data_IF_672714645769
#
_entry.id   IF_672714645769
#
_cell.length_a   1.000
_cell.length_b   1.000
_cell.length_c   1.000
_cell.angle_alpha   90.00
_cell.angle_beta   90.00
_cell.angle_gamma   90.00
#
_symmetry.space_group_name_H-M   'P 1'
#
loop_
_entity.id
_entity.type
_entity.pdbx_description
1 polymer ?
#
# COMPACT_ATOMS: atom_id res chain seq x y z
N UNK A 1 73.35 41.50 -21.50
CA UNK A 1 73.91 40.10 -20.59
C UNK A 1 73.12 39.59 -18.93
N UNK A 2 72.53 38.48 -19.51
CA UNK A 2 71.94 37.33 -18.87
C UNK A 2 71.60 37.65 -17.27
N UNK A 3 70.25 37.84 -17.71
CA UNK A 3 69.64 37.46 -15.75
C UNK A 3 69.81 35.70 -15.42
N UNK A 4 70.56 35.96 -14.64
CA UNK A 4 70.25 34.68 -13.51
C UNK A 4 68.81 34.56 -13.05
N UNK A 5 68.31 33.92 -13.58
CA UNK A 5 67.44 32.95 -13.39
C UNK A 5 67.35 32.23 -12.26
N UNK A 6 67.60 32.07 -11.04
CA UNK A 6 67.79 31.39 -9.86
C UNK A 6 67.61 29.59 -10.09
N UNK A 7 68.22 28.37 -10.54
CA UNK A 7 68.17 27.21 -10.96
C UNK A 7 66.97 27.34 -9.20
N UNK A 8 67.46 27.26 -8.51
CA UNK A 8 66.17 26.72 -7.07
C UNK A 8 64.96 27.04 -7.44
N UNK A 9 64.97 28.45 -8.07
CA UNK A 9 63.30 28.81 -8.58
C UNK A 9 62.55 28.24 -9.07
N UNK A 10 63.34 27.32 -10.04
CA UNK A 10 62.62 26.55 -10.97
C UNK A 10 62.46 25.30 -10.62
N UNK A 11 63.79 24.37 -9.79
CA UNK A 11 63.50 23.24 -9.12
C UNK A 11 62.18 23.37 -8.23
N UNK A 12 62.21 24.42 -7.36
CA UNK A 12 61.08 24.24 -6.23
C UNK A 12 59.42 24.77 -6.76
N UNK A 13 59.65 24.63 -8.23
CA UNK A 13 57.95 24.90 -9.02
C UNK A 13 57.76 23.72 -9.45
N UNK A 14 58.30 22.28 -9.61
CA UNK A 14 58.50 21.35 -10.50
C UNK A 14 57.90 20.43 -9.03
N UNK A 15 58.54 20.50 -8.57
CA UNK A 15 58.30 19.53 -7.70
C UNK A 15 56.11 19.75 -6.59
N UNK A 16 55.71 20.82 -6.80
CA UNK A 16 54.12 20.97 -6.76
C UNK A 16 53.15 20.50 -7.89
N UNK A 17 53.43 19.80 -8.93
CA UNK A 17 52.78 19.44 -9.91
C UNK A 17 52.92 17.89 -10.06
N UNK A 18 52.91 17.28 -8.63
CA UNK A 18 51.96 15.75 -8.55
C UNK A 18 51.21 16.37 -8.35
N UNK A 19 49.86 16.69 -9.36
CA UNK A 19 48.68 16.59 -9.84
C UNK A 19 48.07 15.56 -8.65
N UNK A 20 47.93 16.25 -7.43
CA UNK A 20 46.41 15.20 -6.73
C UNK A 20 45.72 14.76 -7.71
N UNK A 21 45.75 13.91 -8.64
CA UNK A 21 44.02 13.19 -9.19
C UNK A 21 44.12 12.63 -7.65
N UNK A 22 43.06 13.25 -7.36
CA UNK A 22 42.32 12.97 -5.83
C UNK A 22 41.54 11.75 -6.63
N UNK A 23 41.75 10.76 -6.63
CA UNK A 23 40.64 9.84 -6.57
C UNK A 23 40.48 9.93 -5.01
N UNK A 24 39.08 10.23 -5.21
CA UNK A 24 37.83 10.31 -4.46
C UNK A 24 37.78 8.83 -3.36
N UNK A 25 38.98 8.20 -3.17
CA UNK A 25 38.84 6.59 -2.51
C UNK A 25 38.01 6.70 -1.95
N UNK A 26 37.02 6.12 -1.64
CA UNK A 26 35.57 5.80 -0.12
C UNK A 26 36.71 5.67 1.15
N UNK A 27 36.98 6.87 1.83
CA UNK A 27 37.78 6.60 3.12
C UNK A 27 36.51 6.42 4.48
N UNK A 28 37.06 5.64 5.55
CA UNK A 28 36.68 5.36 6.14
C UNK A 28 38.21 5.75 7.43
N UNK A 29 37.54 6.61 8.22
CA UNK A 29 38.17 7.72 9.16
C UNK A 29 37.87 8.34 10.06
N UNK A 30 38.22 8.87 11.40
CA UNK A 30 37.50 9.55 12.43
C UNK A 30 37.59 11.16 11.33
N UNK A 31 36.18 11.61 11.79
CA UNK A 31 35.95 13.13 11.18
C UNK A 31 36.57 14.23 12.09
N UNK A 32 36.76 15.37 12.22
CA UNK A 32 36.91 16.91 12.71
C UNK A 32 36.41 16.52 14.03
N UNK A 33 35.78 16.19 14.90
CA UNK A 33 34.48 15.78 15.88
C UNK A 33 34.97 14.91 16.82
N UNK A 34 35.20 14.87 18.22
CA UNK A 34 35.57 13.96 18.58
C UNK A 34 34.57 12.73 18.51
N UNK A 35 35.56 11.25 18.61
CA UNK A 35 34.59 9.91 18.22
C UNK A 35 33.96 10.32 16.65
N UNK A 36 34.04 11.51 16.12
CA UNK A 36 33.54 10.68 14.72
C UNK A 36 33.93 10.19 14.11
N UNK A 37 32.43 9.27 12.79
CA UNK A 37 33.02 8.92 11.98
C UNK A 37 32.35 9.42 10.25
N UNK A 38 33.77 8.89 9.27
CA UNK A 38 33.38 9.51 8.32
C UNK A 38 33.73 8.26 7.07
N UNK A 39 32.78 8.26 6.52
CA UNK A 39 32.99 6.98 5.63
C UNK A 39 32.46 7.02 4.42
N UNK A 40 32.71 7.47 2.92
CA UNK A 40 33.02 7.58 1.78
C UNK A 40 33.66 8.76 0.91
N UNK A 41 33.24 9.94 0.27
CA UNK A 41 33.32 10.78 -0.17
C UNK A 41 32.83 11.98 0.55
N UNK A 42 33.64 12.55 0.16
CA UNK A 42 33.22 13.75 0.87
C UNK A 42 32.36 14.50 1.47
N UNK A 43 32.30 13.64 2.77
CA UNK A 43 31.54 13.56 4.13
C UNK A 43 32.02 14.52 4.94
N UNK A 44 31.54 15.11 5.89
CA UNK A 44 31.87 16.08 6.74
C UNK A 44 30.98 15.24 8.16
N UNK A 45 31.92 15.28 9.13
CA UNK A 45 31.40 14.43 10.18
C UNK A 45 32.41 15.94 11.28
N UNK A 46 31.62 16.94 12.04
CA UNK A 46 32.47 17.70 12.47
C UNK A 46 32.40 18.09 13.82
N UNK A 47 31.01 17.43 14.63
CA UNK A 47 30.83 17.41 15.96
C UNK A 47 31.18 16.34 16.54
N UNK A 48 31.08 16.04 17.99
CA UNK A 48 30.88 15.03 19.02
C UNK A 48 30.35 14.01 18.36
N UNK A 49 30.79 12.82 18.04
CA UNK A 49 29.90 11.46 17.79
C UNK A 49 29.01 11.90 16.89
N UNK A 50 29.29 12.70 15.95
CA UNK A 50 29.03 12.54 14.50
C UNK A 50 29.40 11.72 13.23
N UNK A 51 28.33 10.92 12.74
CA UNK A 51 28.49 10.13 11.76
C UNK A 51 28.01 10.77 10.33
N UNK A 52 28.80 10.32 9.59
CA UNK A 52 28.87 10.80 8.00
C UNK A 52 29.01 9.82 7.19
N UNK A 53 28.17 9.11 6.57
CA UNK A 53 28.34 8.01 5.71
C UNK A 53 28.03 8.06 3.96
N UNK A 54 29.04 7.51 3.32
CA UNK A 54 28.35 7.59 1.86
C UNK A 54 28.85 9.12 1.02
N UNK A 55 28.49 9.88 0.42
CA UNK A 55 28.76 10.99 -0.26
C UNK A 55 28.27 12.09 -0.19
N UNK A 56 28.90 13.10 -0.44
CA UNK A 56 28.67 14.58 0.41
C UNK A 56 27.84 14.98 1.71
N UNK A 57 27.51 14.04 2.65
CA UNK A 57 27.18 14.05 3.53
C UNK A 57 27.48 15.24 4.42
N UNK A 58 26.68 15.99 5.22
CA UNK A 58 27.24 16.44 6.59
C UNK A 58 26.63 16.54 7.71
N UNK A 59 27.09 16.01 8.68
CA UNK A 59 27.15 15.48 9.97
C UNK A 59 27.49 16.62 10.61
N UNK A 60 27.09 17.77 11.23
CA UNK A 60 27.52 19.08 11.64
C UNK A 60 26.97 19.26 13.40
N UNK A 61 25.87 18.70 13.51
CA UNK A 61 25.41 18.25 15.17
C UNK A 61 26.05 17.07 16.03
N UNK A 62 26.14 18.01 17.26
CA UNK A 62 26.41 16.85 18.04
C UNK A 62 26.08 15.64 17.94
N UNK A 63 26.11 14.96 18.63
CA UNK A 63 24.91 13.10 18.07
C UNK A 63 24.32 13.06 16.66
N UNK A 64 25.00 13.34 15.88
CA UNK A 64 24.11 13.59 14.61
C UNK A 64 24.55 12.65 13.56
N UNK A 65 24.01 12.44 12.54
CA UNK A 65 24.12 11.24 12.14
C UNK A 65 23.53 11.30 10.42
N UNK A 66 24.45 11.26 9.27
CA UNK A 66 24.07 11.90 7.63
C UNK A 66 24.23 10.37 7.17
N UNK A 67 23.53 9.59 6.36
CA UNK A 67 23.39 8.63 5.59
C UNK A 67 23.01 8.77 4.03
N UNK A 68 24.02 8.17 3.05
CA UNK A 68 23.42 8.44 1.59
C UNK A 68 24.21 9.42 0.78
N UNK A 69 23.04 10.14 0.17
CA UNK A 69 23.77 11.25 -0.70
C UNK A 69 23.05 12.30 -0.32
N UNK A 70 24.54 13.63 -0.20
CA UNK A 70 24.11 15.22 0.15
C UNK A 70 22.88 15.58 1.36
N UNK A 71 22.99 14.58 2.80
CA UNK A 71 22.52 15.08 3.67
C UNK A 71 22.95 15.50 4.24
N UNK A 72 22.05 16.51 5.18
CA UNK A 72 22.49 17.07 6.04
C UNK A 72 22.17 17.15 7.11
N UNK A 73 22.86 16.65 8.94
CA UNK A 73 22.14 16.27 10.19
C UNK A 73 22.76 17.85 10.71
N UNK A 74 22.30 19.01 11.20
CA UNK A 74 23.41 20.06 11.72
C UNK A 74 22.97 20.36 12.93
N UNK A 75 21.96 19.81 13.77
CA UNK A 75 21.45 20.06 14.93
C UNK A 75 21.90 18.69 15.74
N UNK A 76 21.77 18.97 17.54
CA UNK A 76 22.19 18.13 18.55
C UNK A 76 21.18 16.99 17.76
N UNK A 77 21.17 15.75 18.11
CA UNK A 77 20.55 14.33 17.58
C UNK A 77 19.67 14.25 16.39
N UNK A 78 19.90 14.86 15.57
CA UNK A 78 19.73 15.32 14.59
C UNK A 78 19.91 14.27 13.39
N UNK A 79 19.39 13.40 12.29
CA UNK A 79 19.29 12.04 11.74
C UNK A 79 18.63 12.58 10.21
N UNK A 80 19.98 12.40 9.50
CA UNK A 80 19.15 12.60 8.57
C UNK A 80 20.09 11.23 7.08
N UNK A 81 19.31 10.37 6.61
CA UNK A 81 19.01 9.20 5.54
C UNK A 81 18.28 9.42 4.32
N UNK A 82 19.12 9.23 2.87
CA UNK A 82 18.60 8.82 1.91
C UNK A 82 19.66 9.90 0.68
N UNK A 83 18.71 10.66 0.50
CA UNK A 83 19.18 11.31 -0.47
C UNK A 83 18.40 12.88 -0.60
N UNK A 84 19.81 13.87 -0.02
CA UNK A 84 19.19 15.69 0.31
C UNK A 84 18.40 15.45 0.96
N UNK A 85 17.98 14.95 2.48
CA UNK A 85 17.67 15.35 3.31
C UNK A 85 18.47 16.12 4.06
N UNK A 86 17.39 17.21 4.52
CA UNK A 86 18.14 17.98 5.96
C UNK A 86 17.46 18.34 7.14
N UNK A 87 17.73 17.26 8.03
CA UNK A 87 17.73 16.95 9.33
C UNK A 87 18.55 18.60 10.66
N UNK A 88 17.91 19.82 10.43
CA UNK A 88 18.28 21.28 10.92
C UNK A 88 17.50 21.33 12.41
N UNK A 89 16.37 20.79 12.84
CA UNK A 89 15.97 21.11 14.39
C UNK A 89 16.37 20.31 15.36
N UNK A 90 16.87 20.34 16.71
CA UNK A 90 17.24 19.85 17.39
C UNK A 90 16.32 18.68 17.74
N UNK A 91 16.87 17.13 17.80
CA UNK A 91 16.35 15.96 17.71
C UNK A 91 15.96 15.69 15.94
N UNK A 92 15.84 16.41 15.41
CA UNK A 92 14.83 15.84 14.47
C UNK A 92 15.76 14.89 13.37
N UNK A 93 14.50 14.22 12.85
CA UNK A 93 14.77 13.22 12.04
C UNK A 93 14.12 13.21 10.67
N UNK A 94 14.80 12.82 9.63
CA UNK A 94 14.70 13.16 7.89
C UNK A 94 15.03 12.52 7.07
N UNK A 95 14.22 11.34 6.43
CA UNK A 95 14.51 9.97 5.58
C UNK A 95 14.03 10.12 4.29
N UNK A 96 14.25 9.75 3.35
CA UNK A 96 14.32 9.36 2.04
C UNK A 96 14.66 10.63 1.52
N UNK A 97 13.62 11.19 0.47
CA UNK A 97 14.29 12.42 -0.65
C UNK A 97 14.08 13.26 -0.54
N UNK A 98 14.83 14.43 -0.43
CA UNK A 98 14.33 16.08 -0.15
C UNK A 98 13.70 16.17 1.14
N UNK A 99 13.64 15.62 2.12
CA UNK A 99 12.95 15.98 3.27
C UNK A 99 13.79 17.42 4.05
N UNK A 100 12.73 17.97 4.71
CA UNK A 100 13.32 19.37 5.35
C UNK A 100 12.66 19.10 7.19
N UNK A 101 13.09 18.33 7.59
CA UNK A 101 13.07 18.83 9.52
C UNK A 101 13.81 20.17 9.80
N UNK A 102 13.38 20.87 10.71
CA UNK A 102 13.51 22.12 11.03
C UNK A 102 13.01 22.14 12.58
N UNK A 103 11.25 21.73 12.27
CA UNK A 103 11.13 21.91 13.97
C UNK A 103 12.07 21.25 15.42
N UNK A 104 12.29 20.98 16.39
CA UNK A 104 12.45 20.87 17.09
C UNK A 104 11.55 19.57 17.41
N UNK A 105 12.46 18.11 17.60
CA UNK A 105 11.60 17.14 17.71
C UNK A 105 10.64 16.26 16.65
N UNK A 106 11.22 17.51 15.42
CA UNK A 106 10.62 16.85 14.21
C UNK A 106 10.75 15.62 13.12
N UNK A 107 9.90 15.58 12.38
CA UNK A 107 9.93 13.99 11.96
C UNK A 107 9.75 14.19 10.44
N UNK A 108 10.42 14.02 9.11
CA UNK A 108 9.92 14.28 7.82
C UNK A 108 9.99 12.94 7.02
N UNK A 109 9.62 12.04 6.93
CA UNK A 109 9.89 10.65 6.39
C UNK A 109 9.14 10.51 4.93
N UNK A 110 9.86 10.13 4.10
CA UNK A 110 9.54 10.12 2.38
C UNK A 110 9.79 11.02 1.72
N UNK A 111 9.20 12.05 0.60
CA UNK A 111 9.92 12.49 -0.13
C UNK A 111 9.06 14.29 -0.50
N UNK A 112 9.81 14.76 -0.30
CA UNK A 112 9.92 16.26 -0.91
C UNK A 112 8.46 16.81 0.45
N UNK A 113 8.59 16.83 1.62
CA UNK A 113 8.29 17.23 2.69
C UNK A 113 8.99 18.35 3.48
N UNK A 114 8.69 19.31 4.53
CA UNK A 114 9.28 20.22 4.82
C UNK A 114 8.37 20.36 6.33
N UNK A 115 8.67 19.88 7.20
CA UNK A 115 8.45 20.21 8.91
C UNK A 115 8.68 21.25 9.88
N UNK A 116 8.25 22.24 9.60
CA UNK A 116 8.68 23.13 10.70
C UNK A 116 8.06 23.18 11.44
N UNK A 117 6.80 22.89 12.24
CA UNK A 117 6.17 22.77 13.72
C UNK A 117 7.38 21.95 14.30
N UNK A 118 7.27 22.65 15.95
CA UNK A 118 7.61 21.69 17.01
C UNK A 118 7.33 20.58 17.38
N UNK A 119 7.46 18.81 17.76
CA UNK A 119 6.99 18.23 18.15
C UNK A 119 5.93 17.47 16.91
N UNK A 120 6.29 17.75 15.83
CA UNK A 120 5.30 17.47 14.59
C UNK A 120 6.32 16.48 13.60
N UNK A 121 5.34 16.16 12.56
CA UNK A 121 5.87 15.31 11.45
C UNK A 121 4.79 15.06 10.53
N UNK A 122 5.95 14.76 8.99
CA UNK A 122 5.10 14.59 7.83
C UNK A 122 5.31 12.74 7.40
N UNK A 123 4.49 12.24 7.09
CA UNK A 123 4.67 11.00 6.13
C UNK A 123 3.77 10.57 5.13
N UNK A 124 4.95 10.46 4.09
CA UNK A 124 4.48 9.98 2.27
C UNK A 124 5.02 10.96 2.06
N UNK A 125 3.98 11.62 0.32
CA UNK A 125 5.20 12.28 -0.87
C UNK A 125 4.50 13.63 -1.01
N UNK A 126 5.41 14.91 -0.44
CA UNK A 126 4.99 15.84 -1.00
C UNK A 126 5.47 16.42 -2.46
N UNK A 127 5.61 17.30 -2.89
CA UNK A 127 6.08 17.89 -4.25
C UNK A 127 6.96 19.30 -3.81
N UNK A 128 7.79 19.28 -4.54
CA UNK A 128 9.19 20.23 -4.11
C UNK A 128 9.18 20.95 -6.08
N UNK A 129 8.28 22.46 -6.05
CA UNK A 129 8.99 22.95 -7.65
C UNK A 129 9.17 24.18 -7.25
N UNK A 130 10.85 24.08 -7.30
CA UNK A 130 11.67 25.56 -6.41
C UNK A 130 11.48 25.46 -5.27
N UNK A 131 9.95 25.40 -4.61
CA UNK A 131 9.89 25.55 -2.82
C UNK A 131 9.01 24.13 -2.39
N UNK A 132 9.08 23.92 -1.48
CA UNK A 132 8.25 23.26 -0.83
C UNK A 132 6.94 22.93 -0.39
N UNK A 133 5.48 22.90 -1.61
CA UNK A 133 4.53 23.27 -1.52
C UNK A 133 3.95 22.70 -0.04
N UNK A 134 4.06 21.46 -0.17
CA UNK A 134 3.39 20.92 1.11
C UNK A 134 4.29 20.58 2.61
N UNK A 135 3.75 21.29 3.70
CA UNK A 135 4.68 21.93 4.92
C UNK A 135 3.76 21.52 6.13
N UNK A 136 4.37 20.73 7.31
CA UNK A 136 3.55 21.02 8.43
C UNK A 136 3.86 22.13 8.95
N UNK A 137 3.65 22.62 9.73
CA UNK A 137 3.95 24.06 9.81
C UNK A 137 3.62 24.43 11.57
N UNK A 138 2.29 23.33 11.93
CA UNK A 138 1.61 23.39 13.05
C UNK A 138 2.37 23.11 14.12
N UNK A 139 2.56 23.08 15.72
CA UNK A 139 2.88 22.56 16.27
C UNK A 139 2.28 21.02 16.50
N UNK A 140 3.03 19.98 17.30
CA UNK A 140 2.33 18.78 18.29
C UNK A 140 1.45 18.03 17.22
N UNK A 141 1.68 18.53 15.79
CA UNK A 141 0.81 18.51 14.75
C UNK A 141 1.29 17.03 13.40
N UNK A 142 0.97 15.82 13.04
CA UNK A 142 1.08 14.61 12.48
C UNK A 142 0.10 14.66 10.99
N UNK A 143 1.34 14.08 10.06
CA UNK A 143 0.27 14.22 9.09
C UNK A 143 0.83 13.05 7.95
N UNK A 144 0.19 11.76 7.63
CA UNK A 144 0.18 10.83 7.26
C UNK A 144 -0.40 10.94 5.89
N UNK A 145 0.44 10.48 4.71
CA UNK A 145 0.16 10.21 3.44
C UNK A 145 0.29 11.25 2.76
N UNK A 146 0.02 11.60 1.53
CA UNK A 146 0.71 12.40 0.02
C UNK A 146 -0.20 13.83 0.20
N UNK A 147 0.56 14.27 -0.33
CA UNK A 147 0.44 16.08 -0.60
C UNK A 147 -0.77 16.91 0.64
N UNK A 148 -0.34 16.63 1.86
CA UNK A 148 -1.00 17.07 3.33
C UNK A 148 0.12 18.11 3.22
N UNK A 149 -1.16 19.23 4.16
CA UNK A 149 -0.73 20.38 4.63
C UNK A 149 -1.46 21.14 5.67
N UNK A 150 -0.49 21.62 6.73
CA UNK A 150 -1.28 22.34 7.88
C UNK A 150 -0.48 23.45 8.12
N UNK A 151 -0.86 24.13 8.31
CA UNK A 151 -0.45 25.84 8.16
C UNK A 151 -0.21 26.26 9.66
N UNK A 152 0.76 27.19 9.44
CA UNK A 152 1.47 27.51 10.61
C UNK A 152 0.26 28.64 11.89
N UNK A 153 0.61 28.23 12.96
CA UNK A 153 -0.83 29.08 13.95
C UNK A 153 -1.80 27.96 14.02
N UNK A 154 -1.57 26.52 13.39
CA UNK A 154 -2.33 25.18 13.54
C UNK A 154 -2.19 24.40 14.11
N UNK A 155 -2.18 24.10 15.41
CA UNK A 155 -1.06 23.43 16.59
C UNK A 155 -2.34 22.00 17.19
N UNK A 156 -1.91 20.77 17.38
CA UNK A 156 -2.32 19.79 17.67
C UNK A 156 -3.37 18.99 16.78
N UNK A 157 -2.88 19.45 15.65
CA UNK A 157 -3.55 18.69 14.24
C UNK A 157 -3.56 17.44 13.79
N UNK A 158 -3.94 16.51 13.62
CA UNK A 158 -3.76 15.05 12.88
C UNK A 158 -4.70 15.21 11.79
N UNK A 159 -3.59 14.42 10.58
CA UNK A 159 -4.19 14.46 9.42
C UNK A 159 -3.48 12.66 8.97
N UNK A 160 -5.02 11.95 8.54
CA UNK A 160 -4.69 10.09 8.03
C UNK A 160 -5.41 10.48 7.14
N UNK A 161 -4.84 10.88 5.60
CA UNK A 161 -5.76 11.34 4.24
C UNK A 161 -4.55 11.29 3.47
N UNK A 162 -5.07 12.00 1.79
CA UNK A 162 -3.88 12.10 0.80
C UNK A 162 -4.98 13.74 0.41
N UNK A 163 -4.37 14.29 0.33
CA UNK A 163 -4.78 15.97 -0.59
C UNK A 163 -5.58 16.69 0.44
N UNK A 164 -5.01 16.68 1.79
CA UNK A 164 -5.91 17.53 2.96
C UNK A 164 -5.02 18.76 3.37
N UNK A 165 -5.66 19.78 3.64
CA UNK A 165 -5.09 21.13 3.96
C UNK A 165 -6.12 21.56 5.24
N UNK A 166 -4.93 21.73 6.44
CA UNK A 166 -5.49 22.77 7.33
C UNK A 166 -5.31 23.56 7.80
N UNK A 167 -6.19 24.96 6.95
CA UNK A 167 -5.69 26.20 6.89
C UNK A 167 -5.25 27.00 8.59
N UNK A 168 -4.77 28.28 8.28
CA UNK A 168 -4.39 28.71 9.65
C UNK A 168 -5.34 28.83 10.92
N UNK A 169 -4.99 29.19 12.18
CA UNK A 169 -5.73 29.07 13.48
C UNK A 169 -6.76 27.84 13.63
N UNK A 170 -6.78 27.05 13.04
CA UNK A 170 -7.37 25.80 13.35
C UNK A 170 -6.69 24.72 14.35
N UNK A 171 -6.94 24.56 15.33
CA UNK A 171 -6.07 23.64 16.33
C UNK A 171 -6.82 22.63 16.96
N UNK A 172 -6.29 21.82 17.17
CA UNK A 172 -6.80 19.90 18.38
C UNK A 172 -7.59 19.80 17.54
N UNK A 173 -7.47 19.05 16.20
CA UNK A 173 -8.57 18.89 14.65
C UNK A 173 -7.82 17.61 14.38
N UNK A 174 -8.97 16.91 13.60
CA UNK A 174 -8.23 15.43 12.84
C UNK A 174 -8.83 15.36 11.68
N UNK A 175 -8.49 15.25 10.62
CA UNK A 175 -8.79 14.82 9.28
C UNK A 175 -8.40 13.51 8.76
N UNK A 176 -9.82 12.69 8.77
CA UNK A 176 -9.91 11.13 8.30
C UNK A 176 -10.11 11.21 6.60
N UNK A 177 -9.29 10.51 6.19
CA UNK A 177 -9.61 9.87 4.75
C UNK A 177 -9.00 11.18 3.49
N UNK A 178 -8.95 10.86 2.45
CA UNK A 178 -8.40 11.77 1.37
C UNK A 178 -9.25 12.89 0.90
N UNK A 179 -8.80 14.12 0.55
CA UNK A 179 -9.95 14.96 0.28
C UNK A 179 -10.76 15.63 1.39
N UNK A 180 -10.47 15.02 2.48
CA UNK A 180 -11.44 15.65 3.50
C UNK A 180 -11.19 17.32 4.12
N UNK A 181 -11.84 18.01 4.37
CA UNK A 181 -11.56 19.52 4.80
C UNK A 181 -11.94 19.45 6.26
N UNK A 182 -11.01 19.99 6.63
CA UNK A 182 -11.21 20.80 8.50
C UNK A 182 -11.45 22.30 8.55
N UNK A 183 -12.88 22.62 8.53
CA UNK A 183 -12.92 23.94 8.85
C UNK A 183 -13.30 24.68 10.29
N UNK A 184 -13.05 24.11 11.26
CA UNK A 184 -13.00 24.19 12.22
C UNK A 184 -12.28 23.94 13.56
N UNK A 185 -11.62 23.95 14.93
CA UNK A 185 -10.84 23.52 15.70
C UNK A 185 -11.56 23.01 15.93
N UNK A 186 -11.28 21.60 17.00
CA UNK A 186 -12.17 20.89 18.06
C UNK A 186 -13.01 19.80 17.13
N UNK A 187 -12.62 19.12 15.87
CA UNK A 187 -13.57 19.06 15.14
C UNK A 187 -12.94 17.32 14.59
N UNK A 188 -13.54 16.84 14.30
CA UNK A 188 -13.21 15.41 13.47
C UNK A 188 -13.35 15.62 12.12
N UNK A 189 -13.16 15.78 10.74
CA UNK A 189 -13.48 15.80 10.01
C UNK A 189 -13.28 14.60 9.04
N UNK A 190 -14.89 13.43 8.46
CA UNK A 190 -14.42 12.55 7.55
C UNK A 190 -14.79 13.00 6.19
N UNK A 191 -14.66 13.81 5.96
CA UNK A 191 -14.61 14.51 4.69
C UNK A 191 -15.24 15.60 4.25
N UNK A 192 -15.88 16.33 2.98
CA UNK A 192 -15.83 18.14 2.66
C UNK A 192 -17.03 17.43 2.31
N UNK A 193 -17.21 19.05 1.92
CA UNK A 193 -19.08 19.69 1.46
C UNK A 193 -19.41 18.81 0.07
N UNK A 194 -18.63 18.31 -0.95
CA UNK A 194 -18.93 17.50 -1.98
C UNK A 194 -18.85 15.88 -1.33
N UNK A 195 -18.07 15.80 -0.58
CA UNK A 195 -17.23 14.14 -0.38
C UNK A 195 -17.82 13.74 0.95
N UNK A 196 -18.77 13.14 1.54
CA UNK A 196 -19.46 12.52 2.85
C UNK A 196 -19.58 11.25 2.55
N UNK A 197 -18.74 10.74 3.83
CA UNK A 197 -17.92 9.09 4.35
C UNK A 197 -19.78 8.65 4.91
N UNK A 198 -20.17 7.76 5.13
CA UNK A 198 -20.32 6.82 6.04
C UNK A 198 -19.59 6.70 6.81
N UNK A 199 -19.98 6.93 8.38
CA UNK A 199 -19.28 5.90 9.51
C UNK A 199 -20.19 5.00 9.59
N UNK A 200 -20.00 3.43 9.55
CA UNK A 200 -20.09 2.37 9.28
C UNK A 200 -19.52 1.37 11.07
N UNK A 201 -20.24 0.51 11.37
CA UNK A 201 -19.95 -0.32 12.60
C UNK A 201 -19.96 0.46 13.63
N UNK A 202 -20.74 1.70 13.82
CA UNK A 202 -20.59 2.43 14.92
C UNK A 202 -21.98 1.40 15.59
N UNK A 203 -21.64 1.34 17.18
CA UNK A 203 -22.33 0.26 18.33
C UNK A 203 -23.47 1.37 18.73
N UNK A 204 -24.72 1.42 18.84
CA UNK A 204 -25.89 1.53 19.77
C UNK A 204 -24.96 2.87 20.80
N UNK A 205 -25.44 4.14 20.85
CA UNK A 205 -25.14 5.20 21.88
C UNK A 205 -25.96 4.80 22.92
N UNK A 206 -25.26 5.48 24.04
CA UNK A 206 -26.59 5.48 24.77
C UNK A 206 -27.33 6.59 24.72
N UNK A 207 -28.55 6.81 25.10
CA UNK A 207 -29.97 7.68 25.11
C UNK A 207 -29.90 8.49 25.97
N UNK A 208 -29.33 9.11 26.57
CA UNK A 208 -30.00 10.26 27.93
C UNK A 208 -29.22 11.61 27.33
N UNK A 209 -29.96 12.49 28.57
CA UNK A 209 -30.04 13.87 28.44
C UNK A 209 -27.94 13.99 28.42
N UNK A 210 -27.44 13.43 29.18
CA UNK A 210 -25.46 13.81 29.04
C UNK A 210 -25.25 12.82 27.82
N UNK A 211 -25.63 12.12 27.10
CA UNK A 211 -24.60 11.53 26.07
C UNK A 211 -24.19 12.33 25.83
N UNK A 212 -23.15 11.76 24.84
CA UNK A 212 -21.82 12.37 24.22
C UNK A 212 -21.44 11.34 22.64
N UNK A 213 -22.57 10.05 22.62
CA UNK A 213 -22.52 9.30 21.46
C UNK A 213 -22.90 9.62 20.90
N UNK A 214 -22.41 8.81 19.60
CA UNK A 214 -22.95 8.72 18.33
C UNK A 214 -24.29 7.47 18.54
N UNK A 215 -25.05 8.28 17.63
CA UNK A 215 -26.42 7.54 17.46
C UNK A 215 -26.67 6.85 16.05
N UNK A 216 -26.73 5.95 16.00
CA UNK A 216 -27.16 5.21 14.84
C UNK A 216 -28.56 5.21 14.37
N UNK A 217 -28.06 4.79 13.00
CA UNK A 217 -29.70 5.02 12.10
C UNK A 217 -30.83 3.87 12.60
N UNK A 218 -30.13 2.85 13.13
CA UNK A 218 -31.21 1.93 13.88
C UNK A 218 -31.88 2.25 15.06
N UNK A 219 -31.37 3.77 16.00
CA UNK A 219 -31.71 4.21 17.14
C UNK A 219 -32.86 5.33 16.43
N UNK A 220 -32.48 6.30 15.65
CA UNK A 220 -33.56 6.88 15.24
C UNK A 220 -34.19 6.35 14.36
N UNK A 221 -34.30 5.64 13.71
CA UNK A 221 -35.77 4.81 13.01
C UNK A 221 -36.35 3.93 13.69
N UNK A 222 -35.71 3.67 15.14
CA UNK A 222 -37.05 3.12 16.29
C UNK A 222 -37.45 3.84 17.32
N UNK A 223 -37.25 5.21 16.97
CA UNK A 223 -37.87 6.46 18.02
C UNK A 223 -36.92 6.19 19.02
N UNK A 224 -36.15 4.97 19.47
CA UNK A 224 -35.72 5.21 20.88
C UNK A 224 -35.16 6.61 21.21
N UNK A 225 -35.32 6.99 22.80
CA UNK A 225 -34.96 7.98 22.93
C UNK A 225 -35.40 9.49 23.28
N UNK A 226 -36.77 9.05 22.12
CA UNK A 226 -37.70 10.13 22.08
C UNK A 226 -38.80 10.34 23.47
N UNK A 227 -38.08 11.06 23.84
CA UNK A 227 -39.13 11.69 25.29
C UNK A 227 -40.99 12.49 25.04
N UNK A 228 -41.34 10.93 24.94
CA UNK A 228 -42.74 11.01 24.36
C UNK A 228 -43.90 11.78 25.18
N UNK A 229 -43.30 11.90 26.46
CA UNK A 229 -44.19 12.88 27.44
C UNK A 229 -43.74 13.89 27.20
N UNK A 230 -42.53 14.58 26.61
CA UNK A 230 -42.09 16.00 26.78
C UNK A 230 -42.81 16.40 25.00
N UNK A 231 -43.10 15.43 24.30
CA UNK A 231 -43.57 15.52 22.95
C UNK A 231 -45.80 15.51 23.23
N UNK A 232 -45.95 14.33 24.27
CA UNK A 232 -47.15 14.96 24.58
C UNK A 232 -47.58 15.77 25.07
N UNK A 233 -47.11 16.52 25.94
CA UNK A 233 -46.91 17.69 27.01
C UNK A 233 -46.97 19.10 25.51
N UNK A 234 -46.20 19.11 24.70
CA UNK A 234 -46.02 20.20 23.72
C UNK A 234 -47.02 20.08 23.08
N UNK A 235 -47.42 18.30 22.51
CA UNK A 235 -49.02 18.59 21.43
C UNK A 235 -50.44 18.89 22.48
N UNK A 236 -50.22 19.14 23.48
CA UNK A 236 -51.73 19.43 24.85
C UNK A 236 -52.28 17.87 24.36
N UNK A 237 -51.61 16.86 24.59
CA UNK A 237 -51.98 15.41 24.19
C UNK A 237 -52.60 14.68 25.62
N UNK A 238 -51.80 15.35 26.78
CA UNK A 238 -51.64 14.73 28.03
C UNK A 238 -53.03 15.38 28.67
N UNK A 239 -53.86 16.08 27.83
CA UNK A 239 -55.08 16.59 28.68
C UNK A 239 -55.95 15.79 28.18
N UNK A 240 -56.00 14.70 28.86
CA UNK A 240 -56.93 13.63 28.98
C UNK A 240 -58.38 14.50 29.10
N UNK A 241 -58.45 15.51 29.99
CA UNK A 241 -59.77 16.24 30.26
C UNK A 241 -60.43 16.98 28.82
N UNK A 242 -59.52 17.21 27.66
CA UNK A 242 -60.06 17.40 26.42
C UNK A 242 -60.81 16.96 25.53
N UNK A 243 -60.97 15.60 26.25
CA UNK A 243 -61.22 14.09 25.53
C UNK A 243 -62.63 13.72 26.34
N UNK A 244 -63.03 14.84 26.60
CA UNK A 244 -64.61 14.70 26.99
C UNK A 244 -65.64 14.21 25.69
N UNK A 245 -65.94 12.89 25.81
CA UNK A 245 -67.26 12.43 24.66
C UNK A 245 -67.68 13.09 23.89
N UNK A 246 -68.07 13.44 22.39
CA UNK A 246 -68.97 14.18 21.70
C UNK A 246 -70.06 15.24 21.89
N UNK A 247 -70.32 14.96 22.57
CA UNK A 247 -71.58 15.56 24.14
C UNK A 247 -71.02 17.36 24.67
N UNK A 248 -69.51 17.61 24.85
CA UNK A 248 -69.12 18.78 24.91
C UNK A 248 -68.65 19.61 23.32
N UNK A 249 -69.17 18.85 22.52
CA UNK A 249 -68.22 19.77 21.45
C UNK A 249 -69.52 20.79 21.50
N UNK A 250 -68.76 22.42 21.68
CA UNK A 250 -69.81 23.25 21.85
C UNK A 250 -70.28 23.68 20.15
N UNK A 251 -71.00 22.93 19.74
CA UNK A 251 -71.00 23.04 17.70
C UNK A 251 -71.28 24.31 17.47
N UNK A 252 -72.03 24.82 18.65
CA UNK A 252 -72.60 26.62 18.45
C UNK A 252 -70.98 27.60 18.52
N UNK A 253 -70.18 27.24 19.12
CA UNK A 253 -69.02 28.01 19.39
C UNK A 253 -68.53 27.75 17.85
N UNK A 254 -68.28 26.82 17.57
CA UNK A 254 -67.58 26.26 15.60
C UNK A 254 -68.55 26.70 14.84
N UNK A 255 -70.03 26.89 14.79
CA UNK A 255 -70.46 27.54 13.98
C UNK A 255 -70.62 29.17 13.85
N UNK A 256 -70.29 29.69 15.35
CA UNK A 256 -69.82 30.72 15.09
C UNK A 256 -68.37 31.24 14.85
N UNK A 257 -67.60 30.57 14.91
CA UNK A 257 -65.98 30.67 14.05
C UNK A 257 -66.19 29.99 12.38
N UNK A 258 -67.15 29.75 11.94
CA UNK A 258 -67.09 29.51 10.76
C UNK A 258 -68.21 30.40 10.00
N UNK A 259 -68.62 31.25 10.45
CA UNK A 259 -69.28 32.14 10.50
C UNK A 259 -70.72 31.90 10.08
N UNK A 260 -70.92 30.81 10.35
CA UNK A 260 -72.75 30.53 9.87
C UNK A 260 -73.56 30.32 10.68
N UNK A 261 -73.67 31.19 11.91
CA UNK A 261 -74.25 31.91 13.26
C UNK A 261 -74.69 33.16 13.15
N UNK A 262 -76.17 33.29 12.48
CA UNK A 262 -77.14 34.54 13.10
C UNK A 262 -77.39 35.23 12.21
N UNK A 263 -78.56 35.51 11.31
CA UNK A 263 -79.09 36.24 10.56
C UNK A 263 -80.27 35.80 10.08
N UNK A 264 -81.67 36.44 10.66
CA UNK A 264 -82.78 35.91 10.60
C UNK A 264 -83.18 36.14 9.12
N UNK A 265 -84.23 35.54 8.68
CA UNK A 265 -85.09 35.27 7.16
C UNK A 265 -85.07 34.06 6.94
N UNK A 266 -86.40 33.94 6.57
CA UNK A 266 -86.64 32.36 6.75
C UNK A 266 -85.90 31.34 5.24
N UNK A 267 -85.59 30.47 5.46
CA UNK A 267 -85.04 29.13 4.42
C UNK A 267 -84.99 27.88 5.08
N UNK A 268 -85.90 26.93 4.61
CA UNK A 268 -86.24 25.43 4.63
C UNK A 268 -85.47 24.47 5.90
N UNK A 269 -85.94 23.87 6.57
CA UNK A 269 -85.47 23.03 7.51
C UNK A 269 -84.30 22.09 6.79
N UNK A 270 -82.90 21.46 7.38
CA UNK A 270 -82.07 20.61 7.27
C UNK A 270 -82.44 19.55 7.44
N UNK A 271 -82.71 18.97 6.56
CA UNK A 271 -83.07 17.24 6.56
C UNK A 271 -81.89 16.37 7.33
N UNK A 272 -82.73 15.94 8.74
CA UNK A 272 -82.08 14.94 9.87
C UNK A 272 -81.89 13.74 8.90
N UNK A 273 -81.09 13.19 8.48
CA UNK A 273 -80.86 11.89 7.91
C UNK A 273 -81.27 10.67 8.92
N UNK A 274 -82.13 9.74 8.54
CA UNK A 274 -82.50 8.61 9.50
C UNK A 274 -81.61 7.53 9.38
N UNK A 275 -81.37 6.80 10.30
CA UNK A 275 -80.45 6.07 10.28
C UNK A 275 -80.65 4.70 9.15
N UNK A 276 -81.83 4.44 8.82
CA UNK A 276 -82.60 3.96 7.63
C UNK A 276 -81.76 4.13 6.39
N UNK A 277 -81.04 5.80 6.29
CA UNK A 277 -80.56 5.92 4.76
C UNK A 277 -79.31 6.14 4.63
N UNK A 278 -78.46 5.71 6.03
CA UNK A 278 -77.02 5.74 5.99
C UNK A 278 -76.72 3.77 5.62
N UNK A 279 -77.68 2.75 6.04
CA UNK A 279 -77.08 1.66 6.05
C UNK A 279 -77.44 1.26 4.77
N UNK A 280 -78.50 1.95 3.30
CA UNK A 280 -78.50 1.63 2.04
C UNK A 280 -77.39 1.79 1.14
N UNK A 281 -76.08 2.66 1.64
CA UNK A 281 -75.29 3.09 0.73
C UNK A 281 -73.71 2.63 0.90
N UNK A 282 -73.61 1.55 1.72
CA UNK A 282 -72.56 0.36 2.00
C UNK A 282 -73.03 -0.63 0.94
N UNK A 283 -72.23 -1.05 0.48
CA UNK A 283 -71.68 -2.25 -0.94
C UNK A 283 -72.75 -3.48 -0.33
N UNK A 284 -73.73 -3.61 -1.30
CA UNK A 284 -74.82 -5.48 -0.98
C UNK A 284 -73.52 -6.36 -1.34
N UNK A 285 -73.87 -7.81 -0.39
CA UNK A 285 -72.84 -8.63 -0.08
C UNK A 285 -72.43 -9.19 -1.47
N UNK A 286 -72.79 -8.93 -2.21
CA UNK A 286 -72.83 -9.84 -3.77
C UNK A 286 -71.76 -9.01 -5.01
N UNK A 287 -71.27 -7.67 -4.64
CA UNK A 287 -69.98 -6.89 -4.18
C UNK A 287 -69.15 -7.61 -3.72
N UNK A 288 -68.81 -8.49 -3.05
CA UNK A 288 -67.48 -8.58 -1.90
C UNK A 288 -67.30 -9.82 -2.94
N UNK A 289 -67.77 -10.97 -3.09
CA UNK A 289 -67.37 -11.63 -3.79
C UNK A 289 -66.80 -12.09 -5.36
N UNK A 290 -66.96 -10.48 -5.70
CA UNK A 290 -66.60 -10.52 -6.83
C UNK A 290 -64.86 -10.36 -6.97
N UNK A 291 -64.35 -10.01 -5.37
CA UNK A 291 -62.80 -9.56 -5.22
C UNK A 291 -61.79 -10.44 -5.11
N UNK A 292 -62.36 -12.03 -5.50
CA UNK A 292 -62.00 -13.08 -5.01
C UNK A 292 -60.92 -13.63 -6.43
N UNK A 293 -61.53 -13.49 -7.31
CA UNK A 293 -61.42 -13.41 -8.72
C UNK A 293 -60.49 -12.92 -9.42
N UNK A 294 -59.19 -12.35 -9.34
CA UNK A 294 -58.70 -11.41 -10.13
C UNK A 294 -56.93 -11.66 -9.75
N UNK A 295 -56.76 -12.58 -10.91
CA UNK A 295 -55.32 -12.95 -11.44
C UNK A 295 -54.64 -11.57 -11.57
N UNK A 296 -55.06 -10.29 -11.55
CA UNK A 296 -54.24 -9.16 -11.65
C UNK A 296 -54.40 -8.53 -9.67
N UNK A 297 -52.72 -8.67 -9.75
CA UNK A 297 -52.83 -8.12 -8.04
C UNK A 297 -52.08 -6.79 -8.82
N UNK A 298 -52.73 -5.35 -8.47
CA UNK A 298 -52.27 -4.48 -8.59
C UNK A 298 -52.42 -3.82 -7.44
N UNK A 299 -51.81 -3.09 -6.74
CA UNK A 299 -51.42 -2.52 -5.83
C UNK A 299 -51.94 -0.95 -5.81
N UNK A 300 -52.98 -0.35 -4.20
CA UNK A 300 -53.75 0.54 -4.17
C UNK A 300 -53.48 1.78 -4.78
N UNK A 301 -52.11 1.64 -5.81
CA UNK A 301 -51.66 2.85 -6.51
C UNK A 301 -51.39 2.55 -8.05
N UNK A 302 -52.18 1.24 -8.55
CA UNK A 302 -52.55 0.98 -9.94
C UNK A 302 -51.11 1.00 -10.26
N UNK A 303 -50.41 0.14 -9.53
CA UNK A 303 -48.54 -0.30 -10.25
C UNK A 303 -48.76 -1.90 -10.63
N UNK A 304 -48.38 -2.52 -11.03
CA UNK A 304 -48.48 -3.45 -12.03
C UNK A 304 -46.97 -4.03 -11.67
N UNK A 305 -47.06 -4.93 -9.72
CA UNK A 305 -46.35 -5.13 -9.42
C UNK A 305 -45.13 -6.34 -10.13
N UNK A 306 -45.55 -6.75 -11.54
CA UNK A 306 -45.27 -8.12 -12.16
C UNK A 306 -44.28 -6.87 -12.81
N UNK A 307 -44.55 -6.21 -13.74
CA UNK A 307 -44.16 -5.06 -14.20
C UNK A 307 -42.92 -4.54 -13.62
N UNK A 308 -42.83 -4.45 -12.41
CA UNK A 308 -42.15 -3.83 -11.80
C UNK A 308 -40.90 -4.71 -11.15
N UNK A 309 -41.16 -6.09 -11.16
CA UNK A 309 -40.53 -6.79 -10.68
C UNK A 309 -39.70 -7.74 -12.33
N UNK A 310 -40.34 -7.53 -13.25
CA UNK A 310 -39.87 -7.48 -14.32
C UNK A 310 -38.59 -6.62 -14.85
N UNK A 311 -38.97 -5.27 -14.63
CA UNK A 311 -37.61 -4.15 -14.96
C UNK A 311 -36.50 -4.20 -13.41
N UNK A 312 -37.46 -4.54 -12.76
CA UNK A 312 -35.65 -4.76 -11.40
C UNK A 312 -35.37 -5.84 -11.50
N UNK A 313 -35.33 -7.07 -12.17
CA UNK A 313 -34.72 -7.66 -12.23
C UNK A 313 -34.73 -9.32 -11.46
N UNK A 314 -35.65 -8.74 -10.63
CA UNK A 314 -35.98 -10.07 -9.63
C UNK A 314 -36.45 -11.09 -9.78
N UNK A 315 -36.51 -11.58 -10.85
CA UNK A 315 -37.23 -12.95 -11.46
C UNK A 315 -36.27 -14.13 -11.28
N UNK A 316 -36.90 -15.16 -10.68
CA UNK A 316 -36.12 -16.10 -10.29
C UNK A 316 -35.53 -16.39 -11.69
N UNK A 317 -35.70 -16.50 -12.41
CA UNK A 317 -35.18 -17.27 -13.99
C UNK A 317 -33.67 -16.11 -13.74
N UNK A 318 -33.70 -14.80 -13.62
CA UNK A 318 -32.72 -14.13 -13.83
C UNK A 318 -31.57 -14.28 -12.61
N UNK A 319 -31.71 -14.76 -11.61
CA UNK A 319 -30.83 -15.13 -10.78
C UNK A 319 -30.73 -16.37 -10.71
N UNK A 320 -30.84 -17.54 -11.58
CA UNK A 320 -30.45 -18.90 -12.02
C UNK A 320 -29.58 -18.44 -12.84
N UNK A 321 -29.57 -18.13 -13.83
CA UNK A 321 -28.99 -17.54 -14.91
C UNK A 321 -27.86 -16.90 -14.84
N UNK A 322 -27.70 -15.99 -13.84
CA UNK A 322 -26.41 -15.19 -13.20
C UNK A 322 -25.53 -16.39 -12.10
N UNK A 323 -25.99 -17.08 -11.58
CA UNK A 323 -25.65 -18.49 -10.87
C UNK A 323 -25.00 -19.02 -11.74
N UNK A 324 -25.50 -19.67 -12.45
CA UNK A 324 -25.26 -20.71 -13.33
C UNK A 324 -23.92 -20.10 -14.24
N UNK A 325 -23.92 -18.70 -14.63
CA UNK A 325 -22.89 -17.91 -15.50
C UNK A 325 -21.46 -17.91 -14.81
N UNK A 326 -21.49 -17.10 -13.28
CA UNK A 326 -20.89 -17.59 -12.19
C UNK A 326 -20.38 -18.63 -11.87
N UNK A 327 -20.75 -19.81 -11.73
CA UNK A 327 -20.41 -21.17 -11.29
C UNK A 327 -19.50 -21.20 -12.58
N UNK A 328 -20.25 -21.10 -14.07
CA UNK A 328 -19.09 -21.43 -14.98
C UNK A 328 -18.07 -20.60 -15.13
N UNK A 329 -17.99 -19.17 -14.68
CA UNK A 329 -16.85 -18.60 -14.61
C UNK A 329 -16.09 -19.45 -13.33
N UNK A 330 -16.31 -19.43 -12.38
CA UNK A 330 -15.41 -19.93 -11.14
C UNK A 330 -15.07 -21.29 -11.63
N UNK A 331 -15.76 -21.95 -12.24
CA UNK A 331 -15.10 -23.18 -12.38
C UNK A 331 -13.58 -23.59 -13.68
N UNK A 332 -14.24 -22.19 -14.16
CA UNK A 332 -12.93 -21.82 -15.61
C UNK A 332 -11.83 -21.55 -14.59
N UNK A 333 -12.20 -20.45 -13.44
CA UNK A 333 -11.14 -20.01 -12.84
C UNK A 333 -10.62 -21.20 -11.74
N UNK A 334 -11.45 -22.08 -11.76
CA UNK A 334 -10.06 -22.80 -10.87
C UNK A 334 -9.76 -23.71 -11.32
N UNK A 335 -9.69 -24.52 -13.10
CA UNK A 335 -9.20 -25.34 -13.84
C UNK A 335 -7.98 -24.62 -14.36
N UNK A 336 -7.65 -22.75 -14.20
CA UNK A 336 -6.61 -22.02 -14.79
C UNK A 336 -5.41 -21.99 -13.47
N UNK A 337 -6.53 -22.06 -12.23
CA UNK A 337 -5.51 -21.99 -10.87
C UNK A 337 -4.99 -23.43 -10.66
N UNK A 338 -5.81 -24.72 -11.38
CA UNK A 338 -4.62 -25.50 -10.93
C UNK A 338 -3.38 -25.86 -12.49
N UNK A 339 -3.82 -25.70 -13.18
CA UNK A 339 -2.86 -25.45 -14.38
C UNK A 339 -1.93 -24.63 -14.06
N UNK A 340 -1.83 -23.23 -13.67
CA UNK A 340 -0.53 -22.51 -13.13
C UNK A 340 -0.10 -22.86 -12.11
N UNK A 341 -0.83 -23.86 -10.85
CA UNK A 341 -0.24 -24.54 -10.01
C UNK A 341 0.88 -25.86 -10.14
N UNK A 342 0.62 -26.67 -11.46
CA UNK A 342 1.41 -27.44 -11.97
C UNK A 342 2.95 -26.65 -12.54
N UNK A 343 2.01 -25.55 -13.71
CA UNK A 343 3.03 -25.22 -14.11
C UNK A 343 4.25 -24.64 -13.65
N UNK A 344 3.82 -23.70 -12.38
CA UNK A 344 4.91 -23.91 -10.92
C UNK A 344 5.77 -24.64 -10.46
N UNK A 345 4.99 -25.44 -10.14
CA UNK A 345 5.64 -26.52 -9.86
C UNK A 345 6.73 -27.18 -10.49
N UNK A 346 6.22 -26.86 -12.15
CA UNK A 346 7.09 -27.93 -12.90
C UNK A 346 8.54 -26.72 -12.82
N UNK A 347 8.28 -25.70 -13.13
CA UNK A 347 9.05 -24.02 -12.62
C UNK A 347 10.20 -24.10 -11.88
N UNK A 348 9.49 -24.51 -10.86
CA UNK A 348 10.30 -24.93 -9.47
C UNK A 348 10.93 -26.13 -9.51
N UNK A 349 10.99 -27.09 -10.09
CA UNK A 349 11.63 -28.44 -10.26
C UNK A 349 12.85 -27.91 -10.48
N UNK A 350 13.13 -26.65 -11.59
CA UNK A 350 14.20 -26.49 -12.34
C UNK A 350 15.10 -25.68 -11.42
N UNK A 351 16.14 -26.71 -11.45
CA UNK A 351 17.10 -26.88 -10.15
C UNK A 351 18.90 -27.37 -11.31
N UNK A 352 19.58 -25.96 -11.35
CA UNK A 352 21.12 -26.00 -11.66
C UNK A 352 22.06 -27.20 -10.99
N UNK A 353 23.02 -27.57 -11.28
CA UNK A 353 24.38 -28.30 -10.31
C UNK A 353 24.96 -27.35 -10.38
N UNK A 354 25.76 -27.79 -9.56
CA UNK A 354 27.26 -26.98 -9.29
C UNK A 354 27.94 -26.43 -9.95
N UNK A 355 28.54 -25.25 -10.26
CA UNK A 355 29.73 -24.21 -11.04
C UNK A 355 30.22 -25.34 -11.48
N UNK A 356 30.62 -25.19 -12.81
CA UNK A 356 31.58 -25.93 -13.27
C UNK A 356 31.90 -25.16 -14.56
N UNK A 357 33.75 -24.05 -14.56
CA UNK A 357 33.90 -23.19 -15.09
C UNK A 357 34.44 -23.39 -16.56
N UNK A 358 34.24 -25.31 -17.18
CA UNK A 358 34.64 -25.46 -18.39
C UNK A 358 32.69 -25.46 -19.22
N UNK A 359 31.37 -25.75 -18.33
CA UNK A 359 30.51 -25.65 -18.37
C UNK A 359 29.69 -24.68 -17.85
N UNK A 360 29.28 -23.62 -18.22
CA UNK A 360 29.01 -22.34 -17.42
C UNK A 360 27.24 -22.19 -17.70
N UNK A 361 26.73 -22.65 -19.28
CA UNK A 361 25.51 -23.33 -19.61
C UNK A 361 25.16 -24.40 -19.31
N UNK A 362 24.11 -24.63 -18.38
CA UNK A 362 23.13 -26.01 -18.30
C UNK A 362 21.95 -25.97 -18.82
N UNK A 363 21.32 -26.87 -18.77
CA UNK A 363 20.00 -27.15 -19.17
C UNK A 363 19.31 -28.29 -18.45
N UNK A 364 18.07 -27.99 -18.04
CA UNK A 364 17.40 -28.33 -17.04
C UNK A 364 15.67 -28.86 -17.49
N UNK A 365 15.25 -29.85 -16.98
CA UNK A 365 13.76 -30.20 -17.28
C UNK A 365 13.20 -30.64 -16.41
N UNK A 366 11.76 -30.17 -16.18
CA UNK A 366 10.96 -30.53 -14.53
C UNK A 366 9.89 -31.17 -15.12
N UNK A 367 9.14 -32.01 -14.39
CA UNK A 367 7.44 -31.97 -14.32
C UNK A 367 6.84 -31.78 -13.15
N UNK A 368 5.74 -30.63 -13.28
CA UNK A 368 4.90 -30.06 -12.41
C UNK A 368 3.68 -30.83 -11.92
N UNK A 369 3.27 -31.88 -11.03
CA UNK A 369 1.98 -31.76 -10.78
C UNK A 369 1.12 -30.78 -9.55
N UNK A 370 -0.01 -31.39 -9.85
CA UNK A 370 -0.46 -29.86 -8.83
C UNK A 370 -2.43 -30.98 -9.45
N UNK A 371 -2.78 -31.32 -8.16
CA UNK A 371 -3.97 -32.01 -8.73
C UNK A 371 -3.85 -33.13 -9.24
N UNK A 372 -5.06 -32.47 -10.38
CA UNK A 372 -5.38 -33.04 -11.72
C UNK A 372 -4.57 -33.14 -12.72
N UNK A 373 -3.91 -31.70 -12.64
CA UNK A 373 -3.12 -31.18 -13.53
C UNK A 373 -1.35 -31.54 -13.32
N UNK A 374 -1.06 -32.07 -14.79
CA UNK A 374 0.54 -32.44 -15.54
C UNK A 374 1.15 -31.14 -16.16
N UNK A 375 2.01 -30.22 -15.51
CA UNK A 375 2.88 -30.04 -16.99
C UNK A 375 4.60 -29.99 -16.64
N UNK A 376 4.97 -29.32 -17.93
CA UNK A 376 6.37 -29.87 -18.57
C UNK A 376 7.23 -28.91 -18.35
N UNK A 377 8.73 -28.82 -17.48
CA UNK A 377 8.88 -27.45 -18.01
C UNK A 377 10.33 -27.54 -18.23
N UNK A 378 11.14 -26.78 -19.35
CA UNK A 378 12.18 -26.24 -19.69
C UNK A 378 12.72 -25.19 -19.45
N UNK A 379 14.15 -25.40 -18.68
CA UNK A 379 15.14 -23.84 -18.65
C UNK A 379 16.48 -24.11 -19.11
N UNK A 380 17.21 -23.23 -18.87
CA UNK A 380 18.82 -23.36 -19.12
C UNK A 380 19.02 -22.49 -17.84
N UNK A 381 20.21 -22.09 -17.68
CA UNK A 381 21.29 -21.85 -16.95
C UNK A 381 22.52 -20.98 -17.25
N UNK A 382 23.10 -19.73 -16.69
CA UNK A 382 24.25 -19.76 -17.46
C UNK A 382 25.21 -18.79 -15.94
N UNK A 383 26.46 -19.71 -15.87
CA UNK A 383 26.91 -18.83 -15.02
C UNK A 383 28.24 -17.91 -15.57
N UNK A 384 27.87 -16.66 -14.89
CA UNK A 384 29.06 -15.84 -15.21
C UNK A 384 29.99 -15.87 -14.31
N UNK A 385 30.51 -16.46 -12.59
CA UNK A 385 31.47 -16.98 -11.62
C UNK A 385 31.00 -17.81 -11.02
N UNK A 386 31.66 -18.07 -10.27
CA UNK A 386 31.02 -19.36 -9.30
C UNK A 386 29.91 -18.42 -8.01
N UNK A 387 29.93 -16.88 -8.42
CA UNK A 387 29.26 -16.36 -7.38
C UNK A 387 27.69 -15.96 -8.07
N UNK A 388 27.73 -15.94 -9.12
CA UNK A 388 26.54 -15.27 -9.96
C UNK A 388 26.08 -16.16 -11.36
N UNK A 389 24.76 -16.40 -11.21
CA UNK A 389 24.13 -17.02 -12.19
C UNK A 389 22.94 -16.42 -12.37
N UNK A 390 22.46 -16.87 -13.66
CA UNK A 390 21.26 -16.38 -14.18
C UNK A 390 20.68 -17.47 -14.71
N UNK A 391 19.57 -17.94 -14.52
CA UNK A 391 18.74 -19.19 -14.96
C UNK A 391 17.40 -18.26 -15.56
N UNK A 392 16.92 -18.92 -16.82
CA UNK A 392 15.45 -19.24 -17.31
C UNK A 392 14.81 -20.21 -17.65
N UNK A 393 13.38 -20.03 -17.27
CA UNK A 393 13.00 -21.13 -17.37
C UNK A 393 11.17 -21.21 -17.92
N UNK A 394 10.89 -22.39 -19.03
CA UNK A 394 9.52 -22.19 -19.61
C UNK A 394 9.05 -23.18 -19.28
N UNK A 395 7.49 -23.36 -18.98
CA UNK A 395 6.67 -24.46 -18.70
C UNK A 395 5.73 -24.36 -19.46
N UNK A 396 5.01 -25.24 -19.97
CA UNK A 396 3.52 -25.90 -21.05
C UNK A 396 3.01 -26.83 -20.35
N UNK A 397 1.87 -26.78 -20.34
CA UNK A 397 0.35 -27.32 -20.20
C UNK A 397 -0.28 -28.44 -21.27
N UNK A 398 -0.33 -29.33 -21.21
CA UNK A 398 -0.86 -30.31 -22.31
C UNK A 398 -2.19 -30.54 -22.50
N UNK A 399 -3.01 -29.46 -22.09
CA UNK A 399 -4.69 -29.56 -21.82
C UNK A 399 -5.00 -28.50 -22.87
N UNK A 400 -6.51 -28.42 -23.20
CA UNK A 400 -7.32 -27.87 -24.53
C UNK A 400 -7.24 -26.19 -24.43
N UNK A 401 -6.40 -25.55 -23.43
CA UNK A 401 -5.78 -24.11 -23.39
C UNK A 401 -4.61 -24.36 -23.43
N UNK A 402 -3.52 -24.23 -23.93
CA UNK A 402 -2.15 -24.35 -23.47
C UNK A 402 -1.55 -22.81 -23.19
N UNK A 403 -1.56 -23.39 -21.67
CA UNK A 403 -1.16 -22.10 -20.78
C UNK A 403 0.11 -22.57 -21.01
N UNK A 404 1.09 -20.97 -21.00
CA UNK A 404 2.64 -21.04 -21.19
C UNK A 404 2.56 -20.10 -19.74
N UNK A 405 4.22 -20.61 -19.03
CA UNK A 405 4.42 -19.87 -18.28
C UNK A 405 6.03 -19.43 -18.38
N UNK A 406 6.28 -18.58 -18.06
CA UNK A 406 8.41 -18.67 -17.97
C UNK A 406 8.86 -17.69 -17.09
N UNK A 407 10.21 -17.87 -16.49
CA UNK A 407 10.80 -17.30 -15.41
C UNK A 407 11.90 -16.51 -15.73
N UNK A 408 12.45 -15.98 -15.28
CA UNK A 408 14.30 -15.58 -15.36
C UNK A 408 14.24 -15.25 -13.62
N UNK A 409 15.49 -15.72 -13.42
CA UNK A 409 16.20 -15.53 -12.25
C UNK A 409 17.38 -15.27 -12.17
N UNK A 410 18.36 -14.53 -11.12
CA UNK A 410 19.21 -14.55 -10.84
C UNK A 410 19.58 -14.88 -9.18
N UNK A 411 21.21 -15.37 -9.25
CA UNK A 411 21.28 -16.35 -7.99
C UNK A 411 22.78 -15.68 -7.54
N UNK A 412 22.60 -15.05 -6.23
CA UNK A 412 24.04 -14.17 -6.18
C UNK A 412 24.32 -15.09 -4.67
N UNK A 413 25.74 -15.76 -4.28
CA UNK A 413 26.05 -16.24 -3.55
C UNK A 413 27.12 -15.55 -2.68
N UNK A 414 26.48 -15.06 -0.87
CA UNK A 414 26.97 -14.42 -0.59
C UNK A 414 27.58 -15.21 1.09
N UNK A 415 28.79 -14.61 1.07
CA UNK A 415 29.44 -15.04 2.51
C UNK A 415 31.09 -15.27 1.69
N UNK A 416 32.04 -15.53 3.38
CA UNK A 416 33.39 -15.77 3.07
C UNK A 416 33.51 -17.25 2.27
N UNK A 417 33.99 -16.67 1.00
CA UNK A 417 34.28 -18.00 0.72
C UNK A 417 35.48 -19.03 1.28
N UNK A 418 35.31 -20.14 1.45
CA UNK A 418 36.76 -21.17 1.86
C UNK A 418 37.72 -20.44 0.64
N UNK A 419 38.65 -20.03 0.48
CA UNK A 419 39.77 -19.66 0.05
C UNK A 419 40.21 -21.38 -0.78
N UNK A 420 39.75 -22.60 -1.03
CA UNK A 420 39.74 -23.37 -1.99
C UNK A 420 39.81 -22.73 -3.07
N UNK A 421 40.62 -22.58 -3.62
CA UNK A 421 41.49 -22.54 -5.34
C UNK A 421 40.92 -24.18 -5.87
N UNK A 422 40.13 -24.20 -6.55
CA UNK A 422 40.02 -25.49 -6.94
C UNK A 422 40.66 -25.74 -7.66
N UNK A 423 41.90 -26.60 -7.57
CA UNK A 423 43.03 -27.02 -8.35
C UNK A 423 42.76 -28.10 -8.60
N UNK A 424 41.24 -28.90 -9.52
CA UNK A 424 41.30 -29.52 -10.01
C UNK A 424 42.45 -29.52 -11.43
N UNK A 425 43.53 -30.11 -11.36
CA UNK A 425 44.37 -30.35 -12.57
C UNK A 425 42.95 -30.95 -13.49
N UNK A 426 43.01 -30.07 -14.71
CA UNK A 426 42.15 -30.43 -15.46
C UNK A 426 42.44 -32.10 -15.75
N UNK A 427 41.11 -33.15 -16.00
CA UNK A 427 40.77 -34.13 -16.29
C UNK A 427 41.80 -34.75 -17.65
N UNK A 428 41.81 -33.51 -18.59
CA UNK A 428 42.46 -33.64 -19.87
C UNK A 428 44.14 -33.70 -19.57
N UNK A 429 44.27 -33.18 -18.55
CA UNK A 429 46.01 -32.83 -18.41
C UNK A 429 46.69 -34.08 -17.36
N UNK A 430 45.77 -34.60 -16.91
CA UNK A 430 46.05 -36.44 -16.51
C UNK A 430 45.76 -37.26 -17.42
N UNK A 431 44.90 -37.08 -18.82
CA UNK A 431 44.28 -37.89 -19.39
C UNK A 431 46.00 -37.39 -20.81
N UNK A 432 46.58 -36.15 -20.74
CA UNK A 432 47.47 -35.86 -21.55
C UNK A 432 48.61 -36.82 -21.15
N UNK A 433 48.88 -37.03 -19.62
CA UNK A 433 50.26 -37.08 -18.76
C UNK A 433 49.76 -38.96 -18.92
N UNK A 434 48.65 -39.28 -18.85
CA UNK A 434 48.53 -40.67 -18.82
C UNK A 434 48.42 -41.17 -20.32
N UNK A 435 48.63 -40.70 -21.66
CA UNK A 435 48.63 -40.96 -22.74
C UNK A 435 50.54 -40.83 -22.91
N UNK A 436 50.81 -40.18 -22.73
CA UNK A 436 52.19 -39.81 -22.84
C UNK A 436 52.99 -40.58 -22.11
N UNK A 437 52.87 -41.01 -20.58
CA UNK A 437 52.76 -42.21 -20.18
C UNK A 437 52.79 -43.62 -20.36
N UNK A 438 51.90 -44.13 -21.01
CA UNK A 438 51.37 -44.62 -21.85
C UNK A 438 52.04 -45.03 -23.16
N UNK A 439 52.18 -43.68 -24.03
CA UNK A 439 53.55 -43.74 -25.20
C UNK A 439 54.60 -44.53 -24.32
N UNK A 440 55.03 -43.84 -23.66
CA UNK A 440 56.47 -44.01 -23.00
C UNK A 440 56.58 -45.45 -22.44
N UNK A 441 55.66 -45.95 -22.39
CA UNK A 441 55.92 -47.69 -21.38
C UNK A 441 55.87 -48.42 -22.80
N UNK A 442 55.11 -48.04 -23.49
CA UNK A 442 55.17 -49.09 -24.88
C UNK A 442 56.35 -48.47 -25.53
N UNK A 443 57.27 -47.91 -25.77
CA UNK A 443 58.32 -47.50 -26.20
C UNK A 443 59.51 -48.28 -25.53
N UNK A 444 59.28 -48.13 -23.94
CA UNK A 444 59.98 -49.15 -23.03
C UNK A 444 59.70 -50.64 -23.20
N UNK A 445 58.46 -50.93 -23.68
CA UNK A 445 58.55 -52.18 -23.60
C UNK A 445 59.11 -52.39 -24.94
N UNK A 446 58.83 -51.76 -26.13
CA UNK A 446 59.88 -52.49 -27.04
C UNK A 446 61.36 -52.28 -26.97
N UNK A 447 61.90 -51.28 -26.43
CA UNK A 447 63.52 -51.55 -25.98
C UNK A 447 63.81 -52.19 -25.25
N UNK A 448 62.93 -53.31 -24.49
CA UNK A 448 63.27 -54.20 -23.85
C UNK A 448 63.00 -55.31 -24.78
N UNK A 449 62.18 -55.76 -25.07
CA UNK A 449 62.33 -56.81 -26.08
C UNK A 449 63.12 -57.07 -27.07
N UNK A 450 63.60 -55.51 -27.57
CA UNK A 450 65.18 -55.73 -28.56
C UNK A 450 66.20 -55.95 -27.73
N UNK A 451 65.92 -55.65 -26.30
CA UNK A 451 67.10 -56.04 -25.69
C UNK A 451 67.34 -57.73 -25.51
N UNK A 452 66.26 -58.49 -25.21
CA UNK A 452 65.76 -59.37 -25.05
C UNK A 452 66.08 -60.29 -26.11
N UNK A 453 66.02 -59.77 -27.16
CA UNK A 453 65.99 -60.22 -28.81
C UNK A 453 67.57 -60.03 -29.23
N UNK A 454 68.24 -59.78 -28.32
CA UNK A 454 69.75 -59.62 -28.65
C UNK A 454 70.22 -60.46 -28.03
N UNK A 455 69.60 -60.58 -26.49
CA UNK A 455 70.21 -61.32 -25.63
C UNK A 455 69.86 -62.97 -25.88
N UNK A 456 68.65 -63.36 -26.57
CA UNK A 456 68.60 -64.53 -27.17
C UNK A 456 69.33 -64.70 -28.50
N UNK A 457 69.63 -63.89 -29.30
CA UNK A 457 70.88 -64.11 -30.21
C UNK A 457 72.02 -63.87 -29.72
N UNK A 458 72.73 -63.08 -28.51
CA UNK A 458 73.96 -63.86 -28.27
C UNK A 458 73.87 -64.62 -28.04
N UNK A 459 72.99 -65.71 -27.04
CA UNK A 459 72.59 -67.24 -26.46
C UNK A 459 72.47 -68.47 -27.68
N UNK A 460 71.67 -67.97 -28.69
CA UNK A 460 72.27 -68.76 -29.63
C UNK A 460 73.22 -68.80 -30.02
N UNK A 461 74.30 -67.76 -30.08
CA UNK A 461 75.32 -67.86 -31.14
C UNK A 461 76.75 -68.78 -29.88
N UNK A 462 76.23 -69.43 -28.99
CA UNK A 462 77.46 -70.30 -28.17
C UNK A 462 77.51 -71.30 -28.50
#
# INVERSE_FOLDING_TARGET
MKKFVSLKLIVFSFILVVGSVSFSAPVFQGGTGTDSTVAGVDNIASEEKSSAFGTGNNASGKFSSAFGYKNIASRLRSSAFGTGNKAIGEDSSAFGSLNIASGKFSSAFGSQYEVTGNSSGAFGVGEFNGSYQYKNEGNNSYMIGNKNKIASGSDDNFILGNNVHIGGGINNSVALGNNSTVSASNTVSVGSSTLKRKIVNVGDGEISASSTDAVTGRQLYSGNGIDTAAWQNKLNVTRKNDYKDANDIDVNKWRTKLGVGSGGGGGAPVDAYTKSEADNKFANKTDLDNYTKKDDYKDANGIDVDKWKAKLGTGTANIENLRNEVNEKIDNVKDEVRTVGSLSAALAGLHPMQYDPKAPVQVMAALGHYKDKQSVAVGASYYFNDRFMMSTGIALSGEKRTETMANVGFTLKLGKGSGVTYNETPQYVVQNEVKRLTVENQELKERLRNLEEKLEMLLKNK
#
